data_IF_150896881349
#
_entry.id   IF_150896881349
#
_cell.length_a   1.000
_cell.length_b   1.000
_cell.length_c   1.000
_cell.angle_alpha   90.00
_cell.angle_beta   90.00
_cell.angle_gamma   90.00
#
_symmetry.space_group_name_H-M   'P 1'
#
loop_
_entity.id
_entity.type
_entity.pdbx_description
1 polymer ?
#
# COMPACT_ATOMS: atom_id res chain seq x y z
N UNK A 1 -4.23 -1.17 -8.41
CA UNK A 1 -3.47 -1.25 -7.63
C UNK A 1 -2.66 -2.51 -8.87
N UNK A 2 -1.42 -2.85 -8.90
CA UNK A 2 -0.87 -4.42 -9.26
C UNK A 2 -0.26 -5.12 -8.51
N UNK A 3 0.13 -6.29 -8.37
CA UNK A 3 1.01 -7.35 -8.00
C UNK A 3 2.34 -7.30 -8.45
N UNK A 4 3.06 -6.96 -7.66
CA UNK A 4 4.65 -6.94 -8.14
C UNK A 4 5.59 -8.35 -7.55
N UNK A 5 5.18 -8.95 -7.01
CA UNK A 5 5.74 -9.92 -6.38
C UNK A 5 5.32 -11.15 -5.31
N UNK A 6 4.82 -12.16 -5.95
CA UNK A 6 4.55 -13.07 -4.81
C UNK A 6 5.67 -13.57 -3.77
N UNK A 7 5.56 -13.61 -2.34
CA UNK A 7 6.71 -14.36 -1.47
C UNK A 7 6.26 -15.65 -1.39
N UNK A 8 5.77 -16.62 -2.00
CA UNK A 8 5.71 -18.27 -1.76
C UNK A 8 6.28 -18.32 -0.47
N UNK A 9 7.30 -17.91 0.09
CA UNK A 9 7.66 -18.59 1.40
C UNK A 9 6.69 -17.73 2.76
N UNK A 10 6.71 -16.87 2.21
CA UNK A 10 5.46 -16.28 3.95
C UNK A 10 4.02 -16.16 3.17
N UNK A 11 3.56 -16.53 2.16
CA UNK A 11 2.16 -16.60 1.67
C UNK A 11 1.87 -14.97 1.95
N UNK A 12 2.99 -13.82 0.75
CA UNK A 12 2.78 -12.61 0.90
C UNK A 12 3.01 -12.08 -0.29
N UNK A 13 1.83 -10.90 -0.99
CA UNK A 13 1.97 -10.47 -2.06
C UNK A 13 2.22 -8.84 -1.84
N UNK A 14 3.26 -8.41 -2.53
CA UNK A 14 3.73 -6.90 -2.39
C UNK A 14 2.69 -5.99 -3.84
N UNK A 15 2.66 -5.07 -3.53
CA UNK A 15 1.69 -4.30 -4.65
C UNK A 15 2.38 -3.03 -4.88
N UNK A 16 1.95 -2.29 -6.08
CA UNK A 16 2.51 -0.77 -6.51
C UNK A 16 1.16 -0.64 -7.50
N UNK A 17 1.60 0.71 -7.01
CA UNK A 17 0.65 2.07 -8.18
C UNK A 17 0.86 1.78 -9.68
N UNK A 18 -0.18 0.79 -10.06
CA UNK A 18 -0.37 0.63 -11.74
C UNK A 18 -0.64 2.06 -12.60
N UNK A 19 -1.40 2.46 -11.84
CA UNK A 19 -1.93 4.02 -12.96
C UNK A 19 -2.34 4.49 -11.81
N UNK A 20 -2.87 5.64 -12.15
CA UNK A 20 -3.39 7.38 -11.63
C UNK A 20 -4.52 6.86 -11.24
N UNK A 21 -5.36 6.70 -10.22
CA UNK A 21 -6.53 6.24 -9.65
C UNK A 21 -7.52 7.22 -9.94
N UNK A 22 -8.32 6.53 -10.78
CA UNK A 22 -9.63 7.85 -11.43
C UNK A 22 -10.40 8.96 -10.69
N UNK A 23 -10.31 8.28 -8.89
CA UNK A 23 -10.54 9.14 -8.15
C UNK A 23 -9.25 9.27 -6.75
N UNK A 24 -8.54 10.64 -7.33
CA UNK A 24 -7.46 10.88 -6.78
C UNK A 24 -7.86 12.25 -5.32
N UNK A 25 -8.87 12.81 -5.44
CA UNK A 25 -9.50 13.62 -4.45
C UNK A 25 -8.89 14.85 -4.72
N UNK A 26 -9.41 15.97 -3.82
CA UNK A 26 -8.54 17.06 -4.08
C UNK A 26 -6.94 17.24 -3.58
N UNK A 27 -6.43 17.02 -3.05
CA UNK A 27 -5.11 16.64 -2.97
C UNK A 27 -4.39 16.03 -4.02
N UNK A 28 -4.79 14.99 -4.42
CA UNK A 28 -4.17 14.51 -5.69
C UNK A 28 -3.77 15.28 -7.12
N UNK A 29 -4.88 16.35 -7.37
CA UNK A 29 -4.89 16.89 -8.20
C UNK A 29 -3.38 17.74 -8.67
N UNK A 30 -3.20 18.17 -7.74
CA UNK A 30 -1.66 18.67 -7.67
C UNK A 30 -0.48 17.48 -7.91
N UNK A 31 -0.64 16.15 -7.30
CA UNK A 31 0.54 15.45 -7.71
C UNK A 31 1.19 15.57 -9.12
N UNK A 32 2.70 15.34 -8.81
CA UNK A 32 3.09 15.00 -10.08
C UNK A 32 2.82 13.36 -10.38
N UNK A 33 1.37 12.25 -10.40
CA UNK A 33 1.70 11.16 -10.27
C UNK A 33 2.53 10.32 -11.11
N UNK A 34 3.55 10.88 -11.95
CA UNK A 34 4.58 10.41 -12.59
C UNK A 34 5.37 9.89 -12.20
N UNK A 35 6.01 10.49 -11.08
CA UNK A 35 7.48 10.12 -9.66
C UNK A 35 6.25 9.46 -8.80
N UNK A 36 5.37 9.00 -8.68
CA UNK A 36 4.76 7.13 -7.97
C UNK A 36 4.28 6.52 -8.72
N UNK A 37 4.51 6.48 -9.88
CA UNK A 37 3.88 5.41 -11.16
C UNK A 37 5.38 4.83 -11.12
N UNK A 38 5.90 3.85 -10.34
CA UNK A 38 7.51 3.24 -10.41
C UNK A 38 7.00 1.75 -9.67
N UNK A 39 8.21 0.83 -9.81
CA UNK A 39 7.73 -0.96 -9.53
C UNK A 39 8.77 -0.68 -7.41
N UNK A 40 8.08 0.12 -7.39
CA UNK A 40 8.34 0.27 -5.83
C UNK A 40 7.01 0.14 -5.14
N UNK A 41 7.36 -1.11 -4.00
CA UNK A 41 5.67 -1.50 -3.45
C UNK A 41 5.27 -0.37 -2.35
N UNK A 42 4.19 -0.04 -2.81
CA UNK A 42 3.33 0.66 -1.64
C UNK A 42 2.79 0.28 -0.65
N UNK A 43 2.37 -1.40 -0.98
CA UNK A 43 1.66 -1.97 0.64
C UNK A 43 2.69 -3.50 0.18
N UNK A 44 2.35 -4.52 0.89
CA UNK A 44 2.66 -5.97 1.02
C UNK A 44 1.43 -6.38 2.02
N UNK A 45 0.78 -7.74 1.65
CA UNK A 45 -0.13 -8.14 2.32
C UNK A 45 0.12 -10.01 2.69
N UNK A 46 -0.24 -9.92 3.90
CA UNK A 46 0.56 -11.71 3.98
C UNK A 46 -0.28 -12.28 4.83
N UNK A 47 -1.06 -13.45 4.65
CA UNK A 47 -1.77 -13.97 4.74
C UNK A 47 -1.26 -14.66 6.09
N UNK A 48 -2.22 -14.79 7.76
CA UNK A 48 -1.67 -15.48 8.56
C UNK A 48 -2.77 -16.73 8.25
N UNK A 49 -3.84 -16.49 8.20
CA UNK A 49 -4.58 -17.80 7.74
C UNK A 49 -5.03 -17.66 7.19
N UNK A 50 -6.44 -19.03 6.26
CA UNK A 50 -7.59 -18.47 5.19
C UNK A 50 -8.42 -17.46 5.58
N UNK A 51 -8.46 -16.92 6.75
CA UNK A 51 -9.23 -15.92 6.70
C UNK A 51 -8.91 -14.71 7.60
N UNK A 52 -7.35 -14.79 8.00
CA UNK A 52 -6.99 -13.32 8.50
C UNK A 52 -5.69 -12.83 7.44
N UNK A 53 -5.68 -11.58 7.40
CA UNK A 53 -4.39 -10.97 6.71
C UNK A 53 -3.75 -10.25 7.35
N UNK A 54 -2.54 -9.76 7.48
CA UNK A 54 -1.67 -8.58 7.93
C UNK A 54 -1.46 -8.14 6.86
N UNK A 55 -1.72 -6.62 6.83
CA UNK A 55 -2.09 -5.77 6.00
C UNK A 55 -0.85 -4.47 6.11
N UNK A 56 -0.02 -4.83 5.75
CA UNK A 56 1.50 -3.31 5.46
C UNK A 56 1.12 -2.32 4.67
N UNK A 57 0.91 -0.92 4.93
CA UNK A 57 1.11 0.32 4.02
C UNK A 57 2.42 0.62 3.98
N UNK A 58 2.98 1.28 3.20
CA UNK A 58 4.32 1.91 3.21
C UNK A 58 4.80 3.16 2.75
N UNK A 59 2.82 3.68 2.08
CA UNK A 59 3.02 4.86 1.18
C UNK A 59 3.78 4.93 0.09
N UNK A 60 3.30 5.56 -0.72
CA UNK A 60 3.82 6.16 -2.29
C UNK A 60 5.12 6.31 -1.83
N UNK A 61 6.22 5.48 -2.89
CA UNK A 61 7.51 5.90 -3.26
C UNK A 61 7.43 7.29 -4.26
N UNK A 62 8.29 8.27 -4.21
CA UNK A 62 8.60 9.50 -4.64
C UNK A 62 9.73 9.42 -5.37
N UNK A 63 9.84 9.00 -6.56
CA UNK A 63 11.40 8.69 -7.15
C UNK A 63 12.02 10.30 -7.02
N UNK A 64 11.62 10.95 -7.31
CA UNK A 64 12.37 12.33 -7.67
C UNK A 64 12.67 12.58 -6.18
N UNK A 65 12.21 12.75 -4.76
CA UNK A 65 12.54 12.62 -3.53
C UNK A 65 13.05 11.80 -2.69
N UNK A 66 13.03 10.55 -3.58
CA UNK A 66 13.80 9.13 -2.80
C UNK A 66 12.82 8.89 -1.71
N UNK A 67 12.07 9.53 -1.13
CA UNK A 67 11.31 9.07 0.24
C UNK A 67 9.32 8.95 -0.15
N UNK A 68 9.56 8.07 1.40
CA UNK A 68 7.75 7.92 1.16
C UNK A 68 7.01 8.47 1.92
N UNK A 69 6.21 8.85 1.00
CA UNK A 69 4.93 10.04 1.30
C UNK A 69 3.39 9.17 1.90
N UNK A 70 2.13 10.01 2.11
CA UNK A 70 1.32 9.83 2.51
C UNK A 70 1.46 8.30 3.18
N UNK A 71 1.99 8.07 3.64
CA UNK A 71 2.72 6.84 5.01
C UNK A 71 1.64 7.17 6.19
N UNK A 72 0.10 8.07 6.45
CA UNK A 72 -0.40 7.83 7.46
C UNK A 72 -2.07 7.57 6.27
N UNK A 73 -2.89 6.65 7.29
CA UNK A 73 -4.09 6.24 6.39
C UNK A 73 -5.01 6.41 7.59
N UNK A 74 -6.26 6.77 7.40
CA UNK A 74 -7.46 6.60 8.38
C UNK A 74 -7.39 4.96 9.02
N UNK A 75 -6.74 4.32 8.78
CA UNK A 75 -6.96 3.05 9.34
C UNK A 75 -5.76 2.62 10.66
N UNK A 76 -4.75 3.69 10.67
CA UNK A 76 -3.82 3.70 11.57
C UNK A 76 -3.66 5.32 12.59
N UNK A 77 -5.02 5.52 12.16
CA UNK A 77 -5.23 6.81 12.80
C UNK A 77 -5.92 6.05 14.61
N UNK A 78 -6.42 5.46 14.80
CA UNK A 78 -6.93 4.45 15.66
C UNK A 78 -5.98 3.48 16.34
N UNK A 79 -5.07 3.15 15.61
CA UNK A 79 -4.07 2.02 16.26
C UNK A 79 -2.87 2.32 16.63
N UNK A 80 -2.06 3.58 16.43
CA UNK A 80 -1.07 4.06 17.39
C UNK A 80 0.50 3.63 17.19
N UNK A 81 0.45 3.09 16.06
CA UNK A 81 1.16 1.49 15.70
C UNK A 81 1.35 0.48 15.55
N UNK A 82 0.16 -0.14 15.95
CA UNK A 82 -0.19 -1.41 15.67
C UNK A 82 -0.61 -1.86 14.99
N UNK A 83 0.12 -3.15 14.65
CA UNK A 83 -0.45 -3.89 13.30
C UNK A 83 -1.58 -3.98 12.14
N UNK A 84 -1.99 -3.83 11.47
CA UNK A 84 -3.22 -4.14 10.69
C UNK A 84 -3.54 -5.33 10.32
N UNK A 85 -4.20 -5.61 11.26
CA UNK A 85 -5.11 -7.63 10.84
C UNK A 85 -6.13 -7.14 9.96
N UNK A 86 -6.60 -7.13 9.25
CA UNK A 86 -8.21 -7.45 8.83
C UNK A 86 -8.37 -8.83 8.59
N UNK A 87 -9.65 -9.11 8.96
CA UNK A 87 -10.04 -10.42 8.91
C UNK A 87 -11.31 -10.69 7.41
N UNK A 88 -11.30 -11.28 6.73
CA UNK A 88 -12.19 -11.58 5.36
C UNK A 88 -13.12 -11.55 6.01
N UNK A 89 -14.43 -11.10 4.72
CA UNK A 89 -16.12 -10.97 5.51
C UNK A 89 -16.22 -12.47 4.85
N UNK A 90 -17.59 -13.04 5.65
CA UNK A 90 -17.53 -13.81 5.25
C UNK A 90 -18.64 -14.32 4.10
#
# INVERSE_FOLDING_TARGET
>A
MSEIKKNDIENGVSYKLKEIPEDIGNIGRNLNWKEYLNDEPIAYIKMINDKTVKFYWYGFYNEKTKKREFKEISFNQEKQGKEIILKLCK
#
